data_IF_715086962292
#
_entry.id   IF_715086962292
#
_cell.length_a   1.000
_cell.length_b   1.000
_cell.length_c   1.000
_cell.angle_alpha   90.00
_cell.angle_beta   90.00
_cell.angle_gamma   90.00
#
_symmetry.space_group_name_H-M   'P 1'
#
loop_
_entity.id
_entity.type
_entity.pdbx_description
1 polymer ?
#
# COMPACT_ATOMS: atom_id res chain seq x y z
N UNK A 1 -18.97 0.19 -12.66
CA UNK A 1 -18.38 0.60 -11.02
C UNK A 1 -17.25 -0.98 -10.84
N UNK A 2 -16.23 -0.51 -10.99
CA UNK A 2 -15.61 -2.21 -10.55
C UNK A 2 -15.66 -2.26 -9.40
N UNK A 3 -15.81 -3.32 -8.36
CA UNK A 3 -15.52 -3.73 -7.14
C UNK A 3 -14.41 -4.23 -6.98
N UNK A 4 -13.66 -3.46 -6.24
CA UNK A 4 -11.73 -4.04 -6.22
C UNK A 4 -11.37 -5.22 -5.86
N UNK A 5 -12.07 -5.57 -5.10
CA UNK A 5 -11.92 -6.97 -3.91
C UNK A 5 -13.21 -7.07 -3.24
N UNK A 6 -14.17 -7.29 -3.75
CA UNK A 6 -16.12 -7.04 -2.71
C UNK A 6 -15.36 -8.39 -1.28
N UNK A 7 -16.12 -7.79 -0.20
CA UNK A 7 -15.99 -8.32 0.95
C UNK A 7 -17.18 -9.78 0.53
N UNK A 8 -16.74 -10.87 1.02
CA UNK A 8 -17.17 -12.02 1.20
C UNK A 8 -18.72 -11.88 2.39
N UNK A 9 -19.71 -13.43 2.19
CA UNK A 9 -20.81 -12.97 3.34
C UNK A 9 -20.19 -13.07 4.47
N UNK A 10 -19.23 -13.41 4.76
CA UNK A 10 -18.79 -13.44 6.62
C UNK A 10 -18.07 -12.51 6.97
N UNK A 11 -17.57 -11.97 5.88
CA UNK A 11 -16.94 -10.54 6.17
C UNK A 11 -18.29 -9.24 6.32
N UNK A 12 -19.16 -9.32 5.94
CA UNK A 12 -19.73 -8.42 5.96
C UNK A 12 -21.03 -8.80 6.85
N UNK A 13 -20.81 -9.96 7.60
CA UNK A 13 -21.25 -9.72 9.18
C UNK A 13 -20.39 -9.47 10.21
N UNK A 14 -19.17 -9.31 10.10
CA UNK A 14 -18.31 -9.15 10.82
C UNK A 14 -18.51 -7.56 10.42
N UNK A 15 -18.82 -7.05 9.65
CA UNK A 15 -18.21 -5.51 9.22
C UNK A 15 -20.16 -4.95 9.83
N UNK A 16 -21.17 -5.61 9.32
CA UNK A 16 -22.26 -5.32 10.12
C UNK A 16 -22.45 -4.98 11.39
N UNK A 17 -21.65 -5.88 12.34
CA UNK A 17 -21.49 -5.89 14.01
C UNK A 17 -20.99 -4.49 14.54
N UNK A 18 -19.90 -4.27 13.54
CA UNK A 18 -18.97 -2.97 14.15
C UNK A 18 -19.63 -1.98 13.78
N UNK A 19 -20.32 -1.47 12.18
CA UNK A 19 -21.55 -0.70 11.92
C UNK A 19 -22.41 -0.29 12.70
N UNK A 20 -23.02 -1.40 13.47
CA UNK A 20 -23.92 -1.27 14.18
C UNK A 20 -22.99 -0.73 15.89
N UNK A 21 -21.91 -1.81 16.31
CA UNK A 21 -21.20 -1.14 17.57
C UNK A 21 -21.16 0.45 17.64
N UNK A 22 -20.92 0.86 16.18
CA UNK A 22 -20.62 2.25 16.30
C UNK A 22 -21.72 3.20 15.53
N UNK A 23 -23.10 2.95 15.82
CA UNK A 23 -24.26 3.48 15.48
C UNK A 23 -23.78 4.34 14.17
N UNK A 24 -23.80 3.27 13.35
CA UNK A 24 -23.73 3.67 11.92
C UNK A 24 -24.44 3.34 10.93
N UNK A 25 -25.25 2.55 10.98
CA UNK A 25 -26.74 1.50 10.57
C UNK A 25 -27.28 2.65 9.41
N UNK A 26 -27.41 3.71 9.68
CA UNK A 26 -27.95 4.47 8.40
C UNK A 26 -26.75 4.75 7.29
N UNK A 27 -25.24 4.40 7.49
CA UNK A 27 -24.64 4.83 6.58
C UNK A 27 -24.22 2.90 6.49
N UNK A 28 -24.69 2.30 6.83
CA UNK A 28 -24.22 0.57 6.32
C UNK A 28 -24.44 0.46 5.33
N UNK A 29 -25.15 0.33 3.92
CA UNK A 29 -24.97 0.11 2.66
C UNK A 29 -23.70 0.79 1.44
N UNK A 30 -23.77 2.43 2.46
CA UNK A 30 -22.33 2.51 1.70
C UNK A 30 -20.87 2.08 1.99
N UNK A 31 -21.05 2.16 3.41
CA UNK A 31 -19.60 1.19 4.37
C UNK A 31 -19.56 0.14 3.38
N UNK A 32 -20.44 -0.74 3.14
CA UNK A 32 -19.91 -2.37 2.67
C UNK A 32 -19.55 -1.69 1.34
N UNK A 33 -20.35 -0.98 0.87
CA UNK A 33 -20.16 -0.82 -1.04
C UNK A 33 -18.58 -0.99 -1.00
N UNK A 34 -17.95 0.11 -0.26
CA UNK A 34 -16.42 0.67 -0.14
C UNK A 34 -15.87 -0.77 0.22
N UNK A 35 -16.43 -1.70 1.06
CA UNK A 35 -15.25 -2.31 2.04
C UNK A 35 -14.57 -3.44 1.26
N UNK A 36 -13.35 -3.69 0.86
CA UNK A 36 -12.83 -4.86 0.74
C UNK A 36 -12.35 -5.93 1.65
N UNK A 37 -12.11 -7.29 0.83
CA UNK A 37 -11.23 -8.32 1.34
C UNK A 37 -9.80 -7.86 1.09
N UNK A 38 -9.42 -8.25 2.34
CA UNK A 38 -7.73 -8.06 2.28
C UNK A 38 -7.11 -9.32 2.98
N UNK A 39 -5.87 -9.83 3.15
CA UNK A 39 -5.19 -10.92 3.34
C UNK A 39 -4.48 -10.52 4.68
N UNK A 40 -4.13 -10.24 5.85
CA UNK A 40 -3.69 -9.78 7.14
C UNK A 40 -2.82 -10.94 7.53
N UNK A 41 -1.52 -10.38 7.80
CA UNK A 41 -0.33 -11.43 8.51
C UNK A 41 -0.83 -11.44 10.10
N UNK A 42 -1.19 -12.33 10.62
CA UNK A 42 -2.07 -12.22 12.04
C UNK A 42 -0.92 -11.86 13.08
N UNK A 43 0.38 -12.86 12.24
CA UNK A 43 1.23 -12.97 13.77
C UNK A 43 2.43 -13.46 12.80
N UNK A 44 3.69 -13.66 13.73
CA UNK A 44 4.90 -14.24 12.94
C UNK A 44 5.58 -15.16 14.16
N UNK A 45 6.24 -15.74 13.99
CA UNK A 45 7.02 -16.59 14.85
C UNK A 45 8.51 -16.59 14.07
N UNK A 46 9.93 -16.77 14.75
CA UNK A 46 11.13 -17.19 14.13
C UNK A 46 10.71 -18.28 13.35
N UNK A 47 11.75 -18.05 12.07
CA UNK A 47 11.12 -19.31 10.85
C UNK A 47 12.59 -19.80 11.25
N UNK A 48 12.68 -21.07 11.73
CA UNK A 48 13.85 -22.30 11.77
C UNK A 48 14.34 -22.56 10.56
N UNK A 49 13.81 -21.98 9.03
CA UNK A 49 14.18 -22.64 7.84
C UNK A 49 13.58 -23.97 7.89
N UNK A 50 13.23 -24.66 8.38
CA UNK A 50 12.69 -26.03 8.40
C UNK A 50 12.22 -26.37 6.82
N UNK A 51 10.88 -25.51 6.67
CA UNK A 51 9.92 -25.51 5.68
C UNK A 51 10.66 -24.37 4.61
N UNK A 52 10.57 -24.95 3.61
CA UNK A 52 11.10 -24.83 2.22
C UNK A 52 9.85 -24.21 1.63
N UNK A 53 9.72 -22.24 0.92
CA UNK A 53 8.98 -22.18 0.15
C UNK A 53 7.13 -21.40 0.94
N UNK A 54 7.51 -21.34 2.52
CA UNK A 54 6.75 -20.93 2.81
C UNK A 54 6.72 -19.35 2.70
N UNK A 55 5.53 -18.63 3.39
CA UNK A 55 5.42 -17.41 3.43
C UNK A 55 6.17 -16.60 4.69
N UNK A 56 7.13 -16.08 4.89
CA UNK A 56 7.78 -15.25 5.68
C UNK A 56 8.03 -14.13 5.05
N UNK A 57 8.52 -12.97 6.16
CA UNK A 57 9.83 -11.56 6.32
C UNK A 57 10.92 -12.02 6.45
N UNK A 58 12.19 -11.46 6.11
CA UNK A 58 13.36 -11.83 5.74
C UNK A 58 14.11 -12.77 5.95
N UNK A 59 15.22 -12.93 6.05
CA UNK A 59 16.20 -13.51 5.98
C UNK A 59 16.40 -13.89 4.54
N UNK A 60 16.79 -15.53 4.01
CA UNK A 60 16.70 -15.81 2.79
C UNK A 60 15.67 -16.75 1.77
N UNK A 61 15.99 -16.31 0.68
CA UNK A 61 14.59 -16.31 -0.22
C UNK A 61 15.11 -18.32 -0.46
N UNK A 62 13.61 -18.63 -0.93
CA UNK A 62 13.37 -19.74 -1.38
C UNK A 62 13.59 -19.85 -2.61
N UNK A 63 14.25 -19.66 -3.63
CA UNK A 63 13.97 -20.18 -5.35
C UNK A 63 14.28 -20.93 -5.78
N UNK A 64 14.85 -21.09 -7.16
CA UNK A 64 14.85 -21.68 -8.35
C UNK A 64 16.43 -21.79 -7.82
N UNK A 65 17.77 -22.09 -8.29
CA UNK A 65 18.80 -22.38 -8.01
C UNK A 65 19.05 -21.32 -9.51
N UNK A 66 18.69 -20.69 -10.29
CA UNK A 66 19.52 -20.19 -11.21
C UNK A 66 18.30 -18.71 -11.32
N UNK A 67 17.94 -18.30 -10.10
CA UNK A 67 17.72 -17.42 -9.19
C UNK A 67 18.23 -15.78 -9.55
N UNK A 68 17.96 -15.16 -9.87
CA UNK A 68 18.47 -13.56 -10.53
C UNK A 68 18.46 -12.58 -8.93
N UNK A 69 19.68 -12.30 -7.94
CA UNK A 69 19.38 -11.27 -7.15
C UNK A 69 19.30 -10.43 -7.83
N UNK A 70 18.25 -9.64 -6.94
CA UNK A 70 18.38 -7.85 -7.38
C UNK A 70 19.76 -7.00 -7.22
N UNK A 71 20.26 -6.53 -7.66
CA UNK A 71 21.55 -5.56 -7.45
C UNK A 71 20.97 -4.64 -6.64
N UNK A 72 21.99 -4.41 -5.45
CA UNK A 72 22.12 -3.48 -4.39
C UNK A 72 20.26 -3.46 -3.88
N UNK A 73 19.83 -4.54 -3.91
CA UNK A 73 18.51 -4.92 -2.50
C UNK A 73 18.44 -5.98 -2.19
N UNK A 74 18.21 -5.53 -0.95
CA UNK A 74 17.75 -6.47 0.53
C UNK A 74 16.53 -7.24 -0.16
N UNK A 75 16.30 -8.67 0.31
CA UNK A 75 15.43 -9.29 0.38
C UNK A 75 14.48 -9.20 1.57
N UNK A 76 13.20 -8.70 1.81
CA UNK A 76 12.16 -8.44 2.42
C UNK A 76 10.92 -9.60 3.03
N UNK A 77 10.53 -10.42 1.94
CA UNK A 77 9.58 -11.40 2.05
C UNK A 77 9.63 -12.08 0.90
N UNK A 78 9.05 -13.51 1.52
CA UNK A 78 8.49 -14.34 0.18
C UNK A 78 7.41 -14.78 0.83
N UNK A 79 6.11 -14.71 -0.46
CA UNK A 79 5.12 -15.10 -0.44
C UNK A 79 4.64 -16.13 -1.28
N UNK A 80 4.02 -17.55 -0.32
CA UNK A 80 3.58 -18.64 -1.12
C UNK A 80 1.86 -18.09 -1.74
N UNK A 81 1.54 -18.07 -2.76
CA UNK A 81 0.36 -18.00 -3.50
C UNK A 81 -0.69 -19.07 -2.89
N UNK A 82 -0.06 -20.36 -2.88
CA UNK A 82 -0.84 -21.52 -2.72
C UNK A 82 -0.94 -21.70 -1.43
N UNK A 83 -0.19 -20.93 -0.21
CA UNK A 83 -1.10 -20.55 1.02
C UNK A 83 -1.83 -19.40 1.23
N UNK A 84 -1.71 -18.80 0.51
CA UNK A 84 -2.47 -17.51 0.30
C UNK A 84 -4.28 -17.87 -0.40
N UNK A 85 -4.32 -18.25 -1.33
CA UNK A 85 -5.26 -18.54 -2.56
C UNK A 85 -6.57 -18.95 -1.70
N UNK A 86 -6.60 -19.28 -0.25
CA UNK A 86 -7.83 -19.69 0.36
C UNK A 86 -8.37 -18.43 1.13
N UNK A 87 -7.89 -17.53 1.10
CA UNK A 87 -8.05 -16.02 1.78
C UNK A 87 -8.48 -15.25 0.78
N UNK A 88 -7.97 -15.46 -0.39
CA UNK A 88 -8.29 -14.28 -1.36
C UNK A 88 -9.17 -14.68 -2.23
N UNK A 89 -10.69 -14.59 -1.87
CA UNK A 89 -11.77 -14.78 -2.29
C UNK A 89 -12.07 -14.67 -3.62
N UNK A 90 -11.58 -13.84 -3.76
CA UNK A 90 -12.11 -12.92 -5.30
C UNK A 90 -10.82 -13.25 -6.75
N UNK A 91 -9.70 -13.95 -6.16
CA UNK A 91 -8.46 -14.61 -7.24
C UNK A 91 -8.19 -13.71 -7.90
N UNK A 92 -8.05 -12.08 -7.15
CA UNK A 92 -6.75 -11.37 -7.93
C UNK A 92 -5.39 -11.39 -7.92
N UNK A 93 -5.08 -12.26 -6.78
CA UNK A 93 -4.01 -12.71 -6.55
C UNK A 93 -3.27 -14.39 -7.40
N UNK A 94 -2.41 -14.63 -8.06
CA UNK A 94 -2.22 -16.22 -8.70
C UNK A 94 -2.58 -17.15 -7.31
N UNK A 95 -3.26 -17.97 -7.88
CA UNK A 95 -3.80 -19.29 -7.13
C UNK A 95 -2.32 -20.12 -6.57
N UNK A 96 -0.87 -20.12 -7.42
CA UNK A 96 0.23 -20.83 -7.14
C UNK A 96 1.64 -20.19 -7.43
N UNK A 97 2.69 -19.98 -7.74
CA UNK A 97 3.88 -20.02 -7.33
C UNK A 97 4.26 -18.74 -6.02
N UNK A 98 5.35 -18.24 -6.12
CA UNK A 98 5.95 -17.72 -4.93
C UNK A 98 6.34 -15.84 -5.93
N UNK A 99 5.42 -14.85 -4.54
CA UNK A 99 6.18 -13.59 -4.54
C UNK A 99 6.97 -13.31 -3.74
N UNK A 100 8.35 -12.63 -4.23
CA UNK A 100 9.59 -11.98 -3.86
C UNK A 100 9.48 -10.82 -3.77
N UNK A 101 9.92 -10.10 -2.46
CA UNK A 101 9.91 -8.73 -2.41
C UNK A 101 11.54 -8.11 -2.17
N UNK A 102 11.88 -7.11 -2.73
CA UNK A 102 13.45 -6.77 -2.68
C UNK A 102 13.17 -5.14 -2.31
N UNK A 103 13.58 -4.68 -1.29
CA UNK A 103 13.63 -3.43 -1.26
C UNK A 103 15.62 -3.01 -1.38
N UNK A 104 15.51 -1.79 -2.35
CA UNK A 104 16.62 -1.12 -2.20
C UNK A 104 16.68 0.11 -1.11
N UNK A 105 17.31 1.11 -1.43
CA UNK A 105 18.10 2.21 -0.56
C UNK A 105 15.63 2.98 -0.45
N UNK A 106 16.25 3.77 0.98
CA UNK A 106 15.22 4.40 1.33
C UNK A 106 15.46 5.97 1.71
N UNK A 107 16.27 6.51 0.78
CA UNK A 107 16.53 8.08 1.42
C UNK A 107 15.13 9.07 0.83
N UNK A 108 14.16 8.15 0.28
CA UNK A 108 13.45 8.98 -0.72
C UNK A 108 12.01 7.99 0.14
N UNK A 109 10.84 8.92 0.30
CA UNK A 109 9.09 8.54 0.68
C UNK A 109 8.85 7.91 -0.56
N UNK A 110 9.08 8.62 -1.75
CA UNK A 110 8.46 8.77 -2.90
C UNK A 110 8.99 7.68 -3.90
N UNK A 111 8.65 7.17 -4.87
CA UNK A 111 9.69 6.05 -6.07
C UNK A 111 10.28 5.31 -5.43
N UNK A 112 9.86 4.68 -4.24
CA UNK A 112 10.85 3.37 -3.41
C UNK A 112 11.14 2.81 -4.09
N UNK A 113 12.69 2.73 -4.58
CA UNK A 113 12.85 1.43 -5.02
C UNK A 113 12.85 -0.27 -4.34
N UNK A 114 11.95 -0.62 -5.45
CA UNK A 114 11.46 -1.63 -4.88
C UNK A 114 11.31 -3.04 -5.94
N UNK A 115 11.91 -4.42 -5.96
CA UNK A 115 11.52 -4.90 -6.79
C UNK A 115 10.73 -5.86 -6.29
N UNK A 116 9.62 -6.50 -7.15
CA UNK A 116 8.77 -7.81 -6.86
C UNK A 116 8.98 -8.74 -8.00
N UNK A 117 9.15 -9.80 -7.84
CA UNK A 117 9.53 -11.00 -8.65
C UNK A 117 7.97 -12.36 -8.74
N UNK A 118 7.65 -12.62 -9.56
CA UNK A 118 7.08 -13.85 -9.62
C UNK A 118 7.33 -14.79 -10.04
N UNK A 119 7.43 -16.20 -9.37
CA UNK A 119 7.80 -17.31 -10.13
C UNK A 119 6.97 -18.78 -10.29
N UNK A 120 6.28 -18.95 -11.23
CA UNK A 120 5.52 -20.41 -10.69
C UNK A 120 6.69 -21.83 -11.16
N UNK A 121 7.12 -22.00 -10.11
CA UNK A 121 7.80 -23.21 -9.62
C UNK A 121 7.46 -24.10 -8.71
N UNK A 122 7.44 -25.24 -9.22
CA UNK A 122 7.44 -26.13 -8.05
C UNK A 122 8.12 -26.27 -6.72
N UNK A 123 7.34 -26.60 -5.83
CA UNK A 123 8.43 -25.80 -4.23
C UNK A 123 9.24 -26.87 -4.43
N UNK A 124 9.18 -28.09 -4.64
CA UNK A 124 10.29 -29.46 -5.10
C UNK A 124 11.68 -28.73 -5.63
N UNK A 125 11.33 -28.11 -6.38
CA UNK A 125 12.84 -27.03 -7.10
C UNK A 125 13.20 -25.91 -6.66
N UNK A 126 12.66 -25.36 -5.66
CA UNK A 126 12.90 -24.11 -4.49
C UNK A 126 13.99 -25.04 -3.70
N UNK A 127 15.19 -24.10 -3.31
CA UNK A 127 16.03 -24.53 -2.42
C UNK A 127 16.85 -22.55 -1.92
N UNK A 128 17.18 -22.66 -0.71
CA UNK A 128 17.76 -21.82 -0.44
C UNK A 128 18.68 -20.82 -1.20
N UNK A 129 18.78 -19.78 -1.26
CA UNK A 129 19.25 -18.82 -1.99
C UNK A 129 20.21 -18.06 -1.21
N UNK A 130 21.78 -17.85 -1.49
CA UNK A 130 22.49 -17.16 -0.47
C UNK A 130 22.62 -15.90 -2.05
N UNK A 131 22.94 -14.57 -1.24
CA UNK A 131 23.70 -13.81 -2.11
C UNK A 131 24.76 -13.90 -3.12
N UNK A 132 24.55 -13.52 -4.18
CA UNK A 132 26.14 -13.62 -5.01
C UNK A 132 27.10 -13.00 -4.07
N UNK A 133 28.42 -13.57 -4.77
CA UNK A 133 29.43 -13.45 -4.03
C UNK A 133 29.75 -11.80 -4.27
N UNK A 134 30.10 -10.68 -3.31
CA UNK A 134 30.50 -9.49 -3.43
C UNK A 134 29.31 -8.76 -3.09
N UNK A 135 27.77 -9.51 -3.27
CA UNK A 135 26.71 -8.53 -3.00
C UNK A 135 27.03 -7.56 -1.80
N UNK A 136 25.93 -6.75 -1.92
CA UNK A 136 26.09 -5.72 -1.43
C UNK A 136 24.69 -4.95 -1.57
N UNK A 137 24.35 -4.44 -0.74
CA UNK A 137 22.73 -3.55 -0.49
C UNK A 137 23.15 -2.27 -0.10
N UNK A 138 22.33 -1.52 0.14
CA UNK A 138 22.17 0.06 0.70
C UNK A 138 21.82 0.33 2.09
N UNK A 139 21.38 -0.80 2.86
CA UNK A 139 20.89 -0.93 4.29
C UNK A 139 21.83 -1.37 5.12
N UNK A 140 23.43 -0.29 5.02
CA UNK A 140 24.27 -0.72 5.48
C UNK A 140 24.15 -0.59 7.04
N UNK A 141 23.33 0.47 7.69
CA UNK A 141 23.04 0.89 8.70
C UNK A 141 22.82 0.19 9.82
N UNK A 142 21.83 -0.89 9.06
CA UNK A 142 21.09 -1.98 10.02
C UNK A 142 22.18 -3.05 10.88
N UNK A 143 23.33 -3.24 10.34
CA UNK A 143 24.41 -4.04 10.54
C UNK A 143 25.85 -3.96 10.99
N UNK A 144 25.87 -3.05 11.82
CA UNK A 144 27.24 -3.14 12.93
C UNK A 144 27.17 -4.60 13.40
N UNK A 145 27.96 -5.09 12.89
CA UNK A 145 28.60 -6.32 13.09
C UNK A 145 27.59 -8.01 12.51
N UNK A 146 26.49 -7.31 11.32
CA UNK A 146 25.76 -8.53 11.21
C UNK A 146 26.25 -9.42 9.28
N UNK A 147 25.44 -10.71 9.23
CA UNK A 147 25.46 -11.07 7.63
C UNK A 147 24.80 -10.12 6.80
N UNK A 148 25.73 -9.50 5.83
CA UNK A 148 24.89 -8.52 4.89
C UNK A 148 23.75 -9.52 4.17
N UNK A 149 23.67 -10.66 3.91
CA UNK A 149 22.41 -11.24 3.47
C UNK A 149 21.14 -11.26 3.81
N UNK A 150 20.93 -11.49 5.30
CA UNK A 150 20.18 -11.62 5.77
C UNK A 150 19.80 -9.90 6.74
N UNK A 151 19.29 -8.69 5.87
CA UNK A 151 18.96 -7.85 6.47
C UNK A 151 17.68 -7.91 7.35
N UNK A 152 16.51 -8.45 7.45
CA UNK A 152 15.00 -8.45 8.10
C UNK A 152 15.64 -9.77 8.93
N UNK A 153 15.23 -10.04 9.93
CA UNK A 153 14.96 -11.35 10.77
C UNK A 153 14.44 -12.51 10.06
N UNK A 154 14.40 -13.54 10.06
CA UNK A 154 13.54 -14.62 9.09
C UNK A 154 11.94 -14.70 10.44
N UNK A 155 11.38 -14.65 9.73
CA UNK A 155 10.21 -14.69 10.78
C UNK A 155 8.65 -14.94 9.47
N UNK A 156 8.28 -16.23 9.79
CA UNK A 156 7.53 -17.03 9.67
C UNK A 156 5.89 -16.19 9.74
N UNK A 157 4.97 -15.90 8.82
CA UNK A 157 3.62 -15.67 8.49
C UNK A 157 2.09 -16.29 8.86
N UNK A 158 1.72 -15.92 9.11
CA UNK A 158 -0.03 -16.85 9.80
C UNK A 158 -1.07 -15.68 9.30
N UNK A 159 -1.59 -16.56 8.03
CA UNK A 159 -2.74 -15.58 7.13
C UNK A 159 -3.77 -15.33 7.86
N UNK A 160 -4.43 -14.46 7.27
CA UNK A 160 -5.99 -14.37 8.30
C UNK A 160 -7.01 -13.81 6.77
N UNK A 161 -8.31 -13.97 6.39
CA UNK A 161 -9.04 -13.24 5.67
C UNK A 161 -8.99 -11.89 7.18
N UNK A 162 -9.32 -10.80 6.12
CA UNK A 162 -9.73 -9.41 6.78
C UNK A 162 -10.72 -8.97 6.03
N UNK A 163 -11.39 -7.57 6.41
CA UNK A 163 -11.89 -6.61 6.09
C UNK A 163 -11.12 -5.39 6.14
N UNK A 164 -11.00 -4.54 4.87
CA UNK A 164 -10.44 -3.35 4.56
C UNK A 164 -11.24 -2.15 4.66
N UNK A 165 -11.23 -0.88 5.16
CA UNK A 165 -11.82 0.30 4.83
C UNK A 165 -10.70 1.19 4.81
N UNK A 166 -11.28 2.35 3.94
CA UNK A 166 -9.76 3.53 3.59
C UNK A 166 -9.99 4.14 5.31
N UNK A 167 -9.04 4.22 5.28
CA UNK A 167 -8.59 5.56 6.58
C UNK A 167 -9.13 7.12 6.71
N UNK A 168 -8.97 7.56 5.45
CA UNK A 168 -9.51 8.81 4.63
C UNK A 168 -10.63 8.61 3.29
N UNK A 169 -11.63 8.90 4.17
CA UNK A 169 -12.62 8.14 3.02
C UNK A 169 -13.01 9.64 2.01
N UNK A 170 -11.96 10.57 1.75
CA UNK A 170 -12.65 11.91 1.12
C UNK A 170 -12.54 11.55 -0.49
N UNK A 171 -12.36 10.41 -0.89
CA UNK A 171 -12.59 9.77 -2.25
C UNK A 171 -14.39 9.18 -2.21
N UNK A 172 -14.43 8.55 -1.31
CA UNK A 172 -15.14 7.40 -0.84
C UNK A 172 -16.37 8.47 -0.24
N UNK A 173 -15.91 9.83 0.22
CA UNK A 173 -17.19 10.22 0.95
C UNK A 173 -18.29 10.19 0.57
N UNK A 174 -18.79 11.00 -0.70
CA UNK A 174 -19.66 10.47 -1.72
C UNK A 174 -21.06 9.18 -1.94
N UNK A 175 -19.81 8.13 -1.78
CA UNK A 175 -19.78 6.94 -1.99
C UNK A 175 -21.26 6.48 -0.50
N UNK A 176 -20.51 6.35 0.46
CA UNK A 176 -20.87 5.95 1.84
C UNK A 176 -21.48 6.87 2.24
N UNK A 177 -21.69 8.37 2.46
CA UNK A 177 -22.23 9.40 3.25
C UNK A 177 -23.87 9.95 1.67
N UNK A 178 -23.36 9.80 0.68
CA UNK A 178 -24.20 10.81 -0.04
C UNK A 178 -24.01 11.56 -0.65
N UNK A 179 -24.93 12.64 -0.81
CA UNK A 179 -24.75 14.52 -0.42
C UNK A 179 -25.41 14.54 0.54
N UNK A 180 -25.05 13.69 1.99
CA UNK A 180 -25.26 14.43 3.21
C UNK A 180 -24.28 14.57 3.51
N UNK A 181 -23.58 15.62 4.41
CA UNK A 181 -22.72 16.70 4.97
C UNK A 181 -22.79 15.51 6.37
N UNK A 182 -21.65 15.05 6.77
CA UNK A 182 -21.63 14.09 8.00
C UNK A 182 -21.74 15.03 9.11
N UNK A 183 -22.68 14.93 10.27
CA UNK A 183 -22.39 15.75 11.55
C UNK A 183 -20.63 15.53 11.89
N UNK A 184 -20.45 16.34 12.76
CA UNK A 184 -18.82 15.71 13.22
C UNK A 184 -19.15 14.69 14.17
N UNK A 185 -20.06 14.43 14.78
CA UNK A 185 -20.28 13.02 15.41
C UNK A 185 -20.27 11.82 14.28
N UNK A 186 -20.60 11.77 13.59
CA UNK A 186 -21.20 10.82 12.67
C UNK A 186 -19.51 10.96 11.79
N UNK A 187 -18.73 11.67 11.83
CA UNK A 187 -17.61 11.45 11.29
C UNK A 187 -16.43 10.94 12.17
N UNK A 188 -16.87 11.34 13.66
CA UNK A 188 -16.09 11.03 14.63
C UNK A 188 -16.26 9.22 14.56
N UNK A 189 -17.30 8.86 14.44
CA UNK A 189 -17.82 7.85 14.74
C UNK A 189 -17.24 6.64 13.89
N UNK A 190 -17.18 6.97 12.36
CA UNK A 190 -16.32 6.21 11.29
C UNK A 190 -15.14 6.37 11.48
N UNK A 191 -14.29 7.65 11.97
CA UNK A 191 -12.89 7.41 12.25
C UNK A 191 -12.89 6.01 13.31
N UNK A 192 -13.64 6.19 14.57
CA UNK A 192 -13.10 4.96 15.53
C UNK A 192 -13.57 3.57 14.82
N UNK A 193 -14.44 3.35 13.66
CA UNK A 193 -14.71 2.34 13.26
C UNK A 193 -13.44 1.88 13.20
N UNK A 194 -13.31 2.06 12.29
CA UNK A 194 -11.40 2.36 11.37
C UNK A 194 -10.26 2.26 12.15
N UNK A 195 -10.57 3.05 12.85
CA UNK A 195 -9.36 2.95 14.07
C UNK A 195 -9.30 1.64 14.93
N UNK A 196 -10.76 1.54 15.08
CA UNK A 196 -11.02 0.16 15.80
C UNK A 196 -10.25 -0.80 15.12
N UNK A 197 -10.74 -1.14 14.10
CA UNK A 197 -10.02 -2.26 13.14
C UNK A 197 -8.50 -2.10 13.04
N UNK A 198 -8.07 -1.09 13.08
CA UNK A 198 -6.59 -0.88 13.04
C UNK A 198 -6.24 -1.46 14.26
N UNK A 199 -6.52 -0.91 15.68
CA UNK A 199 -5.96 -1.04 17.29
C UNK A 199 -6.50 -2.47 17.57
N UNK A 200 -7.16 -3.48 16.89
CA UNK A 200 -7.41 -4.68 16.69
C UNK A 200 -5.56 -5.16 16.31
N UNK A 201 -5.21 -4.85 15.23
CA UNK A 201 -4.05 -5.11 14.84
C UNK A 201 -2.81 -4.47 15.40
N UNK A 202 -2.66 -3.92 16.43
CA UNK A 202 -1.47 -3.54 17.28
C UNK A 202 -2.01 -4.00 18.67
N UNK A 203 -3.06 -4.20 18.62
CA UNK A 203 -3.17 -5.45 20.26
C UNK A 203 -2.37 -7.40 19.83
N UNK A 204 -2.37 -7.19 18.51
CA UNK A 204 -1.95 -8.64 18.08
C UNK A 204 -2.66 -9.58 17.84
N UNK A 205 -3.96 -9.26 17.37
CA UNK A 205 -5.06 -9.83 17.31
C UNK A 205 -5.61 -10.17 15.95
N UNK A 206 -4.43 -9.32 14.86
CA UNK A 206 -4.33 -9.41 13.40
C UNK A 206 -3.40 -8.51 13.63
N UNK A 207 -2.23 -8.52 12.30
CA UNK A 207 -0.67 -8.54 12.23
C UNK A 207 -0.69 -7.23 11.18
N UNK A 208 -0.19 -6.29 11.21
CA UNK A 208 0.35 -5.34 10.58
C UNK A 208 0.63 -5.14 8.54
N UNK A 209 0.82 -6.16 8.72
CA UNK A 209 1.18 -6.58 7.30
C UNK A 209 0.04 -7.07 6.52
N UNK A 210 -0.47 -6.71 5.15
CA UNK A 210 -1.10 -7.24 4.65
C UNK A 210 -1.02 -7.37 2.89
N UNK A 211 -2.20 -8.05 2.26
CA UNK A 211 -2.01 -7.96 0.87
C UNK A 211 -3.55 -7.38 0.26
N UNK A 212 -3.92 -6.44 -0.71
CA UNK A 212 -4.83 -6.02 -1.07
C UNK A 212 -5.85 -5.30 -0.08
N UNK A 213 -6.79 -4.77 -0.11
CA UNK A 213 -7.33 -3.60 0.87
C UNK A 213 -7.02 -1.87 0.60
N UNK A 214 -7.00 -1.37 1.28
CA UNK A 214 -6.49 -0.01 1.68
C UNK A 214 -5.79 -0.05 2.71
N UNK A 215 -4.44 1.02 2.56
CA UNK A 215 -3.55 1.58 3.33
C UNK A 215 -4.24 1.68 4.78
N UNK A 216 -3.30 0.97 5.83
CA UNK A 216 -3.91 1.24 7.20
C UNK A 216 -3.11 2.52 7.39
N UNK A 217 -4.27 3.25 8.09
CA UNK A 217 -3.75 4.94 9.29
C UNK A 217 -2.83 5.62 8.29
N UNK A 218 -2.39 5.65 7.34
CA UNK A 218 -1.28 6.72 6.38
C UNK A 218 -2.85 7.46 6.27
N UNK A 219 -2.25 8.72 6.46
CA UNK A 219 -3.26 9.97 5.62
C UNK A 219 -2.62 10.19 3.86
N UNK A 220 -2.47 9.59 3.38
CA UNK A 220 -2.11 9.27 2.10
C UNK A 220 -2.09 8.23 1.19
N UNK A 221 -2.52 8.46 -0.26
CA UNK A 221 -3.27 7.55 -1.11
C UNK A 221 -2.24 7.14 -2.41
N UNK A 222 -1.32 5.85 -1.88
CA UNK A 222 -0.29 5.83 -2.92
C UNK A 222 -0.84 5.34 -4.61
N UNK A 223 -2.01 5.11 -4.12
CA UNK A 223 -2.44 4.85 -5.83
C UNK A 223 -3.03 5.79 -6.50
N UNK A 224 -3.38 7.03 -6.12
CA UNK A 224 -3.06 8.53 -6.10
C UNK A 224 -1.90 9.17 -6.92
N UNK A 225 -1.16 9.00 -5.95
CA UNK A 225 0.33 9.38 -6.26
C UNK A 225 0.76 8.28 -7.76
N UNK A 226 0.43 7.00 -7.25
CA UNK A 226 1.01 6.38 -8.40
C UNK A 226 0.41 6.47 -9.89
N UNK A 227 -1.19 7.02 -9.73
CA UNK A 227 -1.88 7.62 -10.75
C UNK A 227 -0.77 9.10 -11.40
N UNK A 228 -0.58 9.53 -10.30
CA UNK A 228 -0.39 11.26 -10.83
C UNK A 228 0.82 10.73 -11.22
N UNK A 229 1.91 10.37 -11.46
CA UNK A 229 2.94 9.62 -11.70
C UNK A 229 2.99 9.40 -13.39
N UNK A 230 2.17 8.51 -13.66
CA UNK A 230 1.89 7.67 -14.53
C UNK A 230 1.41 8.97 -16.11
N UNK A 231 0.37 9.87 -15.36
CA UNK A 231 -0.13 11.05 -15.91
C UNK A 231 0.81 12.20 -15.92
N UNK A 232 1.99 12.08 -15.50
CA UNK A 232 3.24 13.24 -15.46
C UNK A 232 2.48 14.37 -14.66
N UNK A 233 1.87 13.96 -13.82
CA UNK A 233 1.27 15.69 -12.94
C UNK A 233 2.19 15.24 -11.68
N UNK A 234 2.07 16.38 -10.98
CA UNK A 234 2.79 16.66 -9.33
C UNK A 234 2.25 15.90 -8.35
N UNK A 235 3.09 14.61 -8.07
CA UNK A 235 2.60 13.84 -7.06
C UNK A 235 2.02 14.74 -5.56
N UNK A 236 2.44 16.10 -5.59
CA UNK A 236 1.87 16.66 -4.27
C UNK A 236 0.35 17.25 -4.67
N UNK A 237 0.20 17.19 -5.92
CA UNK A 237 -1.77 17.00 -5.93
C UNK A 237 -2.89 15.69 -5.65
N UNK A 238 -1.95 14.89 -5.09
CA UNK A 238 -2.47 13.28 -4.65
C UNK A 238 -3.72 13.65 -3.51
N UNK A 239 -3.21 15.41 -2.66
CA UNK A 239 -4.33 15.30 -1.49
C UNK A 239 -5.45 16.38 -2.40
N UNK A 240 -5.59 16.92 -3.32
CA UNK A 240 -6.78 17.31 -3.97
C UNK A 240 -7.82 16.71 -4.41
N UNK A 241 -8.79 16.95 -3.78
CA UNK A 241 -10.28 16.76 -4.03
C UNK A 241 -10.14 16.84 -5.61
N UNK A 242 -10.53 15.87 -6.44
CA UNK A 242 -10.77 16.11 -7.77
C UNK A 242 -11.95 16.33 -8.47
N UNK A 243 -13.07 16.93 -6.82
CA UNK A 243 -14.24 17.63 -7.34
C UNK A 243 -13.80 19.14 -7.29
N UNK A 244 -12.83 19.78 -6.89
CA UNK A 244 -12.42 20.90 -6.52
C UNK A 244 -11.53 21.18 -7.68
N UNK A 245 -10.39 20.75 -8.60
CA UNK A 245 -9.97 20.80 -9.06
C UNK A 245 -10.07 22.47 -9.93
N UNK A 246 -11.53 22.76 -10.86
CA UNK A 246 -11.61 23.63 -11.03
C UNK A 246 -11.98 25.27 -10.17
N UNK A 247 -12.19 24.98 -8.79
CA UNK A 247 -12.52 25.84 -8.38
C UNK A 247 -10.93 26.02 -7.61
N UNK A 248 -9.66 25.29 -7.54
CA UNK A 248 -7.98 25.43 -7.35
C UNK A 248 -7.68 26.43 -8.47
N UNK A 249 -7.78 26.14 -9.72
CA UNK A 249 -7.57 26.96 -10.74
C UNK A 249 -8.04 28.15 -10.86
N UNK A 250 -9.42 28.68 -10.39
CA UNK A 250 -9.83 29.97 -10.23
C UNK A 250 -9.63 30.50 -9.16
N UNK A 251 -9.01 30.13 -7.98
CA UNK A 251 -8.20 30.29 -6.89
C UNK A 251 -6.89 31.36 -7.16
N UNK A 252 -5.89 30.33 -7.70
CA UNK A 252 -5.03 30.39 -8.03
C UNK A 252 -4.67 31.63 -8.83
N UNK A 253 -5.79 31.88 -9.49
CA UNK A 253 -5.79 33.12 -10.81
C UNK A 253 -6.10 34.66 -10.23
N UNK A 254 -6.21 33.95 -8.38
CA UNK A 254 -6.70 35.50 -7.74
C UNK A 254 -6.23 35.56 -6.71
N UNK A 255 -4.92 35.18 -6.54
CA UNK A 255 -3.44 35.61 -5.65
C UNK A 255 -2.93 36.76 -5.84
N UNK A 256 -3.22 38.05 -4.89
CA UNK A 256 -2.45 39.39 -4.81
C UNK A 256 -0.86 38.95 -4.49
N UNK A 257 -0.05 39.20 -5.47
CA UNK A 257 1.52 38.91 -5.21
C UNK A 257 2.00 40.22 -4.22
N UNK A 258 1.44 41.21 -4.13
CA UNK A 258 2.04 42.85 -4.05
C UNK A 258 2.55 42.66 -2.38
N UNK A 259 2.99 41.80 -1.53
CA UNK A 259 3.17 41.82 -0.58
C UNK A 259 5.00 41.24 -0.58
N UNK A 260 4.91 40.33 -1.19
CA UNK A 260 5.99 39.40 -0.93
C UNK A 260 7.37 39.49 -1.66
N UNK A 261 8.27 39.18 -0.75
CA UNK A 261 9.86 39.51 -1.19
C UNK A 261 10.33 39.01 -2.29
N UNK A 262 10.99 40.08 -2.99
CA UNK A 262 11.21 39.51 -4.52
C UNK A 262 11.76 37.63 -4.81
N UNK A 263 12.64 37.31 -3.70
CA UNK A 263 13.19 35.93 -3.63
C UNK A 263 12.18 34.61 -3.37
N UNK A 264 10.91 35.26 -2.49
CA UNK A 264 10.15 34.46 -2.26
C UNK A 264 9.19 34.28 -3.49
N UNK A 265 9.14 35.07 -4.09
CA UNK A 265 8.09 35.13 -5.55
C UNK A 265 8.46 34.59 -6.79
N UNK A 266 10.11 34.29 -6.72
CA UNK A 266 10.59 33.81 -7.88
C UNK A 266 10.38 32.15 -7.81
N UNK A 267 10.52 31.64 -6.58
CA UNK A 267 10.71 30.43 -6.25
C UNK A 267 9.07 29.58 -6.43
N UNK A 268 8.21 30.76 -5.84
CA UNK A 268 7.05 30.15 -5.91
C UNK A 268 6.18 30.44 -7.43
N UNK A 269 6.51 31.57 -7.73
CA UNK A 269 5.88 31.52 -9.89
C UNK A 269 6.39 29.96 -10.60
N UNK A 270 7.02 29.58 -9.67
CA UNK A 270 7.52 28.55 -10.88
C UNK A 270 6.91 26.94 -10.20
N UNK A 271 6.42 26.55 -8.93
CA UNK A 271 6.42 26.15 -8.68
C UNK A 271 4.51 26.17 -8.73
N UNK A 272 3.76 27.37 -8.67
CA UNK A 272 2.36 28.12 -8.82
C UNK A 272 2.44 27.55 -10.50
N UNK A 273 3.46 27.98 -11.46
CA UNK A 273 3.10 27.73 -12.61
C UNK A 273 2.97 26.42 -13.31
N UNK A 274 3.74 25.45 -12.39
CA UNK A 274 3.56 23.86 -12.86
C UNK A 274 2.62 23.19 -12.11
N UNK A 275 2.25 23.30 -11.04
CA UNK A 275 1.21 23.29 -10.27
C UNK A 275 -0.67 23.57 -11.12
N UNK A 276 -0.24 25.14 -11.13
CA UNK A 276 -1.52 25.11 -12.65
C UNK A 276 -1.48 24.32 -14.40
N UNK A 277 -0.26 24.16 -14.69
CA UNK A 277 -0.38 23.14 -15.36
C UNK A 277 -0.94 21.93 -15.32
N UNK A 278 -0.51 21.64 -14.22
CA UNK A 278 -0.66 19.78 -13.44
C UNK A 278 -2.21 19.90 -13.53
N UNK A 279 -2.85 21.32 -12.59
CA UNK A 279 -4.14 21.24 -12.48
C UNK A 279 -4.61 20.63 -13.49
N UNK A 280 -4.76 22.16 -14.77
CA UNK A 280 -5.14 21.99 -15.90
C UNK A 280 -5.26 20.90 -16.68
N UNK A 281 -3.75 20.16 -16.44
CA UNK A 281 -3.79 18.96 -17.04
C UNK A 281 -4.75 18.06 -16.61
N UNK A 282 -5.01 17.86 -15.48
CA UNK A 282 -5.78 16.69 -14.84
C UNK A 282 -6.92 17.22 -14.67
N UNK A 283 -7.59 18.29 -14.78
CA UNK A 283 -9.03 18.72 -15.14
C UNK A 283 -9.37 18.76 -16.27
N UNK A 284 -8.87 18.74 -17.74
CA UNK A 284 -9.27 17.82 -19.01
C UNK A 284 -9.20 16.61 -19.20
N UNK A 285 -8.53 15.87 -18.27
CA UNK A 285 -8.15 14.28 -18.10
C UNK A 285 -8.97 13.66 -17.24
N UNK A 286 -9.29 14.57 -16.22
CA UNK A 286 -10.30 14.32 -15.05
C UNK A 286 -10.97 12.61 -15.28
N UNK A 287 -11.75 12.83 -15.84
CA UNK A 287 -12.46 11.12 -16.23
C UNK A 287 -11.63 10.03 -16.66
N UNK A 288 -10.77 10.36 -17.10
CA UNK A 288 -9.49 9.30 -17.64
C UNK A 288 -8.71 8.64 -16.53
N UNK A 289 -7.98 10.19 -15.34
CA UNK A 289 -7.65 10.10 -14.64
C UNK A 289 -8.15 9.23 -13.27
N UNK A 290 -9.38 9.88 -12.70
CA UNK A 290 -10.09 8.88 -12.52
C UNK A 290 -10.36 7.46 -12.33
N UNK A 291 -10.72 7.14 -13.73
CA UNK A 291 -10.75 5.40 -14.15
C UNK A 291 -9.45 4.80 -13.51
N UNK A 292 -8.53 5.38 -13.98
CA UNK A 292 -6.77 5.09 -13.90
C UNK A 292 -6.25 5.18 -12.74
N UNK A 293 -7.03 5.79 -11.43
CA UNK A 293 -6.80 5.67 -10.34
C UNK A 293 -7.43 3.87 -9.92
N UNK A 294 -8.57 4.43 -10.14
CA UNK A 294 -9.47 2.51 -9.93
C UNK A 294 -8.57 1.79 -9.89
N UNK A 295 -7.68 1.70 -11.46
CA UNK A 295 -7.04 0.49 -11.51
C UNK A 295 -5.98 0.18 -10.69
N UNK A 296 -5.65 1.40 -10.10
CA UNK A 296 -4.04 1.31 -8.87
C UNK A 296 -5.09 0.52 -7.39
N UNK A 297 -4.30 -0.34 -7.22
CA UNK A 297 -4.49 -1.45 -6.34
C UNK A 297 -3.53 -1.55 -5.07
N UNK A 298 -3.49 -1.65 -3.69
CA UNK A 298 -2.68 -2.00 -2.55
C UNK A 298 -2.27 -3.55 -3.38
N UNK A 299 -1.17 -3.82 -3.69
CA UNK A 299 -0.33 -4.98 -3.83
C UNK A 299 0.07 -5.70 -2.27
N UNK A 300 0.95 -4.86 -1.54
CA UNK A 300 1.26 -5.60 -0.01
C UNK A 300 1.89 -4.49 0.82
N UNK A 301 1.40 -4.32 1.39
CA UNK A 301 1.65 -3.37 2.93
C UNK A 301 2.88 -3.64 3.87
N UNK A 302 3.95 -3.25 4.23
CA UNK A 302 4.52 -3.48 4.92
C UNK A 302 4.85 -2.53 6.41
N UNK A 303 4.40 -2.65 7.04
CA UNK A 303 4.62 -1.95 8.18
C UNK A 303 6.45 -2.18 9.17
N UNK A 304 6.78 -1.51 10.07
CA UNK A 304 7.77 -1.24 10.57
C UNK A 304 7.31 -2.29 11.73
N UNK A 305 8.53 -3.31 11.78
CA UNK A 305 7.95 -4.22 12.86
C UNK A 305 9.47 -4.91 13.39
N UNK A 306 9.44 -4.35 14.82
CA UNK A 306 10.80 -4.79 15.74
C UNK A 306 11.24 -5.95 15.71
N UNK A 307 10.07 -7.31 15.98
CA UNK A 307 10.52 -8.43 15.84
C UNK A 307 11.07 -9.33 14.67
N UNK A 308 10.52 -8.30 13.40
CA UNK A 308 11.55 -8.81 12.13
C UNK A 308 12.76 -8.21 11.50
N UNK A 309 13.20 -7.22 12.64
CA UNK A 309 13.78 -6.26 12.75
C UNK A 309 14.07 -5.20 11.26
N UNK A 310 12.51 -5.13 11.24
CA UNK A 310 12.18 -4.02 9.82
C UNK A 310 11.99 -2.64 10.53
N UNK A 311 12.79 -1.56 10.40
CA UNK A 311 11.93 -0.44 10.85
C UNK A 311 12.14 0.77 9.83
N UNK A 312 10.95 0.78 9.69
CA UNK A 312 11.16 1.77 8.17
C UNK A 312 10.80 3.49 8.85
N UNK A 313 12.06 4.49 8.55
CA UNK A 313 12.58 5.51 9.58
C UNK A 313 11.95 5.48 10.90
N UNK A 314 10.68 6.35 11.46
CA UNK A 314 10.44 6.75 12.32
C UNK A 314 9.22 5.58 12.87
N UNK A 315 9.20 4.12 12.06
CA UNK A 315 8.32 3.15 12.82
C UNK A 315 7.03 3.17 11.52
N UNK A 316 7.84 3.89 10.40
CA UNK A 316 6.70 3.86 9.12
C UNK A 316 6.34 2.48 8.76
N UNK A 317 5.76 2.99 7.27
CA UNK A 317 5.19 1.65 6.16
C UNK A 317 5.43 1.53 5.02
N UNK A 318 5.95 0.47 4.35
CA UNK A 318 6.16 0.65 2.97
C UNK A 318 4.64 0.00 2.17
N UNK A 319 4.11 0.83 1.72
CA UNK A 319 2.98 0.52 0.59
C UNK A 319 3.31 0.17 -0.77
N UNK A 320 3.14 -1.02 -1.22
CA UNK A 320 3.30 -1.25 -2.39
C UNK A 320 1.86 -1.31 -3.77
N UNK A 321 2.21 -0.93 -4.50
CA UNK A 321 0.79 -0.83 -5.44
C UNK A 321 1.01 -1.17 -7.05
N UNK A 322 0.04 -1.73 -7.52
CA UNK A 322 0.26 -2.41 -8.88
C UNK A 322 -1.17 -2.16 -9.89
N UNK A 323 -1.33 -2.12 -10.90
CA UNK A 323 -2.59 -1.97 -11.92
C UNK A 323 -2.83 -3.22 -11.59
N UNK A 324 -4.19 -2.94 -11.56
CA UNK A 324 -5.26 -4.47 -11.34
C UNK A 324 -4.97 -5.17 -12.67
N UNK A 325 -5.14 -4.91 -14.05
CA UNK A 325 -4.41 -5.59 -14.68
C UNK A 325 -3.23 -6.13 -14.85
N UNK A 326 -2.05 -5.77 -14.76
CA UNK A 326 -1.10 -6.02 -14.80
C UNK A 326 -0.60 -7.15 -13.20
N UNK A 327 -1.54 -7.26 -11.93
CA UNK A 327 -1.78 -7.71 -10.93
C UNK A 327 -2.43 -9.31 -12.13
N UNK A 328 -3.47 -9.29 -12.32
CA UNK A 328 -4.46 -10.39 -13.28
C UNK A 328 -3.38 -10.61 -14.27
N UNK A 329 -2.61 -10.18 -14.80
CA UNK A 329 -1.49 -10.68 -16.06
C UNK A 329 -0.15 -11.53 -15.20
N UNK A 330 -0.33 -11.62 -14.22
CA UNK A 330 1.08 -11.66 -13.22
C UNK A 330 2.16 -10.77 -13.69
N UNK A 331 2.36 -9.39 -14.37
CA UNK A 331 3.34 -8.83 -14.88
C UNK A 331 3.80 -7.86 -13.49
N UNK A 332 4.58 -7.83 -12.62
CA UNK A 332 5.21 -7.70 -11.64
C UNK A 332 6.43 -6.05 -12.03
N UNK A 333 6.78 -6.40 -13.39
CA UNK A 333 7.33 -4.95 -14.17
C UNK A 333 6.80 -3.95 -13.59
N UNK A 334 5.94 -3.68 -13.33
CA UNK A 334 5.33 -2.69 -13.28
C UNK A 334 4.77 -2.44 -12.02
N UNK A 335 5.41 -1.77 -10.40
CA UNK A 335 4.91 -1.21 -9.15
C UNK A 335 4.88 -0.09 -8.53
N UNK A 336 4.91 0.96 -8.09
CA UNK A 336 4.90 1.96 -7.45
C UNK A 336 5.08 1.38 -5.74
N UNK A 337 6.27 2.01 -5.24
CA UNK A 337 6.04 1.97 -3.78
C UNK A 337 6.52 3.17 -2.93
N UNK A 338 5.96 3.70 -2.18
CA UNK A 338 5.96 4.23 -1.16
C UNK A 338 5.91 3.88 0.68
N UNK A 339 7.21 4.86 0.93
CA UNK A 339 6.92 4.80 2.30
C UNK A 339 6.71 5.77 2.89
N UNK A 340 6.02 5.83 4.31
CA UNK A 340 5.16 6.45 4.66
C UNK A 340 6.29 7.03 6.61
N UNK A 341 5.92 8.37 7.07
CA UNK A 341 6.46 8.06 7.81
C UNK A 341 5.47 9.18 8.63
N UNK A 342 5.82 9.14 10.53
CA UNK A 342 4.85 10.37 11.06
C UNK A 342 5.99 11.68 10.85
#
# INVERSE_FOLDING_TARGET
>A
MHEYNPIDASQKEQLVGLIQEHKLDDFSGGIIDIAQNCVRFAGHSPDSYEKVGNCRLGGLPDATVSFEWPEEMAFLAQLNMTEIAPFDHNKLLPDSGMLYFFIGDDESSSDLPMRVIWQDHDIDDLVRIEAPPGYKNTKTEYYEGGDPQVVYSPRQLSLVKSVSLPYIPSRFEKRIFGDTKLSEDQFSRFDKLVLGMHLQVESGKVGRHQLLGYQNLAPYEPDVEACAREFGVDPDLSWIDLDTVNTLIAELDKKDESNWSPWYLEHLKETRRKNREDLIALGDRRNDFLRAIDDWILLFEIDSDLNSDICFWDAGQVHVVIRKQDLLARNFDKIYAHLFSS
#
